data_IF_583700171318
#
_entry.id   IF_583700171318
#
_cell.length_a   1.000
_cell.length_b   1.000
_cell.length_c   1.000
_cell.angle_alpha   90.00
_cell.angle_beta   90.00
_cell.angle_gamma   90.00
#
_symmetry.space_group_name_H-M   'P 1'
#
loop_
_entity.id
_entity.type
_entity.pdbx_description
1 polymer ?
#
# COMPACT_ATOMS: atom_id res chain seq x y z
N UNK A 1 28.67 -22.77 -13.96
CA UNK A 1 27.62 -22.72 -12.77
C UNK A 1 26.49 -22.08 -12.68
N UNK A 2 25.27 -23.12 -12.63
CA UNK A 2 23.59 -22.34 -12.56
C UNK A 2 23.79 -21.82 -11.34
N UNK A 3 22.88 -20.81 -11.31
CA UNK A 3 22.23 -19.67 -10.33
C UNK A 3 21.46 -20.95 -9.55
N UNK A 4 21.58 -20.51 -8.20
CA UNK A 4 20.02 -21.48 -7.61
C UNK A 4 19.04 -20.78 -7.67
N UNK A 5 18.19 -21.55 -8.11
CA UNK A 5 16.66 -20.80 -8.63
C UNK A 5 16.17 -20.07 -6.73
N UNK A 6 15.60 -19.09 -7.13
CA UNK A 6 14.46 -18.68 -6.02
C UNK A 6 14.04 -19.66 -5.54
N UNK A 7 13.65 -20.04 -4.55
CA UNK A 7 12.00 -20.50 -4.33
C UNK A 7 10.76 -19.79 -4.93
N UNK A 8 10.62 -19.85 -5.97
CA UNK A 8 9.35 -19.27 -6.18
C UNK A 8 8.11 -19.40 -5.45
N UNK A 9 8.11 -18.50 -4.95
CA UNK A 9 6.88 -18.61 -3.57
C UNK A 9 5.75 -19.00 -4.48
N UNK A 10 5.25 -19.98 -4.34
CA UNK A 10 4.01 -20.63 -4.86
C UNK A 10 2.80 -19.81 -5.46
N UNK A 11 2.15 -19.27 -6.68
CA UNK A 11 1.07 -18.52 -6.26
C UNK A 11 -0.14 -18.73 -5.76
N UNK A 12 -0.15 -18.01 -4.68
CA UNK A 12 -1.43 -17.54 -3.53
C UNK A 12 -2.53 -17.62 -4.71
N UNK A 13 -3.30 -18.68 -3.95
CA UNK A 13 -4.44 -18.73 -5.13
C UNK A 13 -5.26 -17.10 -4.80
N UNK A 14 -6.13 -17.01 -5.92
CA UNK A 14 -7.09 -15.87 -6.24
C UNK A 14 -7.61 -15.58 -4.38
N UNK A 15 -8.12 -15.78 -3.93
CA UNK A 15 -8.61 -16.15 -1.93
C UNK A 15 -7.38 -15.45 -1.16
N UNK A 16 -6.48 -16.02 -1.15
CA UNK A 16 -5.08 -15.89 -0.52
C UNK A 16 -4.43 -14.55 -0.62
N UNK A 17 -4.34 -14.06 -1.92
CA UNK A 17 -4.09 -12.55 -2.67
C UNK A 17 -4.88 -11.82 -1.95
N UNK A 18 -5.99 -11.65 -1.87
CA UNK A 18 -7.20 -11.10 -1.48
C UNK A 18 -7.00 -11.19 0.05
N UNK A 19 -6.79 -12.07 0.69
CA UNK A 19 -6.37 -12.10 2.34
C UNK A 19 -5.04 -10.96 2.33
N UNK A 20 -3.94 -11.82 1.79
CA UNK A 20 -2.91 -11.04 1.61
C UNK A 20 -2.67 -9.73 1.67
N UNK A 21 -3.67 -9.44 0.47
CA UNK A 21 -3.59 -7.64 0.34
C UNK A 21 -4.87 -6.88 1.38
N UNK A 22 -5.34 -7.50 2.16
CA UNK A 22 -6.55 -7.33 3.35
C UNK A 22 -5.19 -7.03 4.35
N UNK A 23 -4.66 -7.97 4.63
CA UNK A 23 -3.59 -8.23 5.69
C UNK A 23 -2.88 -7.05 5.58
N UNK A 24 -2.11 -6.52 4.62
CA UNK A 24 -1.47 -5.54 4.12
C UNK A 24 -1.97 -4.24 4.46
N UNK A 25 -3.17 -4.16 4.43
CA UNK A 25 -4.40 -2.90 4.51
C UNK A 25 -4.74 -2.74 6.04
N UNK A 26 -4.86 -3.42 6.60
CA UNK A 26 -5.15 -3.74 8.23
C UNK A 26 -4.00 -2.74 9.30
N UNK A 27 -4.43 -2.15 9.78
CA UNK A 27 -3.26 -0.69 10.15
C UNK A 27 -2.69 0.45 9.48
N UNK A 28 -3.38 0.55 7.97
CA UNK A 28 -2.76 1.63 7.17
C UNK A 28 -4.11 2.43 7.41
N UNK A 29 -3.87 3.92 7.53
CA UNK A 29 -4.66 5.19 6.89
C UNK A 29 -4.57 5.50 5.83
N UNK A 30 -5.51 5.25 5.37
CA UNK A 30 -5.90 5.92 3.86
C UNK A 30 -5.92 7.48 3.80
N UNK A 31 -5.00 8.11 3.29
CA UNK A 31 -5.10 9.36 2.55
C UNK A 31 -4.81 9.66 1.61
N UNK A 32 -5.35 10.91 0.95
CA UNK A 32 -5.87 11.43 0.02
C UNK A 32 -5.35 12.86 -0.36
N UNK A 33 -4.80 13.40 -1.18
CA UNK A 33 -4.43 14.30 -2.01
C UNK A 33 -5.08 14.76 -3.15
N UNK A 34 -5.14 15.99 -3.51
CA UNK A 34 -6.11 16.70 -4.51
C UNK A 34 -5.04 17.46 -5.37
N UNK A 35 -4.66 16.71 -6.47
CA UNK A 35 -3.91 17.78 -7.64
C UNK A 35 -4.35 19.01 -7.66
N UNK A 36 -3.44 20.04 -8.69
CA UNK A 36 -3.82 21.37 -9.24
C UNK A 36 -4.52 20.80 -10.29
N UNK A 37 -5.06 19.80 -11.08
CA UNK A 37 -6.33 19.41 -11.98
C UNK A 37 -7.33 18.64 -11.53
N UNK A 38 -7.30 18.75 -10.13
CA UNK A 38 -8.53 18.16 -9.44
C UNK A 38 -8.90 16.53 -9.01
N UNK A 39 -7.35 15.42 -9.39
CA UNK A 39 -7.27 14.58 -9.52
C UNK A 39 -7.59 13.83 -7.72
N UNK A 40 -7.46 13.01 -7.44
CA UNK A 40 -8.01 12.01 -6.26
C UNK A 40 -6.74 11.06 -6.49
N UNK A 41 -5.37 11.48 -5.59
CA UNK A 41 -4.18 11.02 -5.26
C UNK A 41 -5.24 9.98 -3.90
N UNK A 42 -4.72 8.58 -3.89
CA UNK A 42 -5.22 7.49 -2.74
C UNK A 42 -3.90 6.69 -1.94
N UNK A 43 -3.51 6.77 -0.98
CA UNK A 43 -2.40 6.31 -0.59
C UNK A 43 -2.64 5.54 0.65
N UNK A 44 -2.31 4.29 1.48
CA UNK A 44 -2.45 3.50 2.12
C UNK A 44 -1.20 3.67 2.82
N UNK A 45 -1.38 4.54 4.18
CA UNK A 45 0.06 4.64 4.99
C UNK A 45 0.07 4.02 6.24
N UNK A 46 0.92 3.74 6.87
CA UNK A 46 1.19 3.34 8.27
C UNK A 46 1.26 4.08 8.91
N UNK A 47 0.12 3.70 10.29
CA UNK A 47 -0.21 5.27 11.10
C UNK A 47 0.95 5.70 11.08
N UNK A 48 2.23 5.39 11.86
CA UNK A 48 3.12 6.34 11.74
C UNK A 48 3.91 7.06 10.69
N UNK A 49 3.52 7.08 10.06
CA UNK A 49 3.77 7.62 8.91
C UNK A 49 3.13 8.84 8.42
N UNK A 50 1.80 8.68 8.99
CA UNK A 50 1.19 9.66 9.05
C UNK A 50 1.06 11.29 8.66
N UNK A 51 1.70 11.56 10.06
CA UNK A 51 2.56 12.75 10.20
C UNK A 51 3.18 13.81 8.65
N UNK A 52 4.34 12.67 8.34
CA UNK A 52 5.19 12.64 7.10
C UNK A 52 4.41 13.06 5.94
N UNK A 53 3.17 12.05 5.61
CA UNK A 53 2.24 12.48 4.57
C UNK A 53 1.68 13.91 5.18
N UNK A 54 1.34 14.18 5.91
CA UNK A 54 0.66 15.51 5.80
C UNK A 54 0.99 16.37 5.53
N UNK A 55 2.86 16.40 5.81
CA UNK A 55 3.36 17.54 5.59
C UNK A 55 3.83 17.71 4.00
N UNK A 56 3.24 16.73 3.16
CA UNK A 56 3.47 16.33 2.01
C UNK A 56 1.90 16.92 0.99
N UNK A 57 0.95 17.63 2.08
CA UNK A 57 -0.17 17.85 1.48
C UNK A 57 -1.13 17.11 1.47
N UNK A 58 -0.64 15.57 1.79
CA UNK A 58 -2.27 14.45 1.89
C UNK A 58 -2.96 14.78 3.49
N UNK A 59 -4.43 14.44 3.06
CA UNK A 59 -4.94 14.87 4.37
C UNK A 59 -6.09 13.10 4.38
N UNK A 60 -6.17 12.89 6.10
CA UNK A 60 -6.83 12.20 6.39
C UNK A 60 -8.02 12.14 6.33
N UNK A 61 -9.21 11.22 5.88
CA UNK A 61 -10.84 11.57 5.77
C UNK A 61 -11.57 10.92 6.80
#
# INVERSE_FOLDING_TARGET
>A
MRKPAEPLAQPLSSAEQREALQAREVGKTVMYQIDAWGHVETRFVRSQNVATWEAKGFFVR
#
